data_IF_776944040144
#
_entry.id   IF_776944040144
#
_cell.length_a   1.000
_cell.length_b   1.000
_cell.length_c   1.000
_cell.angle_alpha   90.00
_cell.angle_beta   90.00
_cell.angle_gamma   90.00
#
_symmetry.space_group_name_H-M   'P 1'
#
loop_
_entity.id
_entity.type
_entity.pdbx_description
1 polymer ?
#
# COMPACT_ATOMS: atom_id res chain seq x y z
N UNK A 1 -36.22 46.62 22.76
CA UNK A 1 -35.39 45.77 21.60
C UNK A 1 -33.82 46.56 21.26
N UNK A 2 -32.61 45.84 21.39
CA UNK A 2 -31.66 46.84 21.06
C UNK A 2 -30.69 45.39 19.87
N UNK A 3 -31.00 45.64 18.66
CA UNK A 3 -30.26 44.49 17.93
C UNK A 3 -28.58 45.24 17.46
N UNK A 4 -28.00 44.24 17.87
CA UNK A 4 -26.21 44.21 17.47
C UNK A 4 -26.35 43.93 16.42
N UNK A 5 -25.11 44.66 15.83
CA UNK A 5 -24.34 44.14 14.38
C UNK A 5 -23.49 43.51 14.57
N UNK A 6 -23.79 42.14 13.50
CA UNK A 6 -22.24 41.47 13.57
C UNK A 6 -20.90 41.97 12.91
N UNK A 7 -20.13 41.85 13.60
CA UNK A 7 -18.94 42.20 12.97
C UNK A 7 -18.59 41.43 11.38
N UNK A 8 -18.19 41.74 10.41
CA UNK A 8 -17.85 40.86 9.00
C UNK A 8 -15.80 40.57 9.24
N UNK A 9 -15.75 39.66 9.58
CA UNK A 9 -14.35 39.33 9.56
C UNK A 9 -13.63 39.31 7.62
N UNK A 10 -13.00 40.15 7.68
CA UNK A 10 -12.45 40.13 6.15
C UNK A 10 -10.98 38.93 6.34
N UNK A 11 -10.82 38.32 5.65
CA UNK A 11 -9.88 37.55 5.39
C UNK A 11 -9.09 38.06 4.50
N UNK A 12 -8.01 38.60 4.61
CA UNK A 12 -7.37 39.34 3.35
C UNK A 12 -6.55 37.97 2.39
N UNK A 13 -6.44 37.84 1.30
CA UNK A 13 -5.87 37.27 0.48
C UNK A 13 -4.30 37.34 0.50
N UNK A 14 -3.37 36.11 0.77
CA UNK A 14 -2.35 36.13 0.29
C UNK A 14 -1.95 35.55 -0.45
N UNK A 15 -1.47 35.96 -1.62
CA UNK A 15 -0.78 35.53 -3.07
C UNK A 15 0.70 35.28 -2.51
N UNK A 16 0.87 34.01 -2.91
CA UNK A 16 2.20 33.63 -2.64
C UNK A 16 2.90 32.77 -4.17
N UNK A 17 3.79 34.09 -4.65
CA UNK A 17 4.71 34.08 -5.78
C UNK A 17 5.04 32.42 -5.68
N UNK A 18 5.45 31.94 -7.10
CA UNK A 18 5.41 31.09 -7.68
C UNK A 18 6.99 31.64 -8.49
N UNK A 19 7.98 30.55 -7.73
CA UNK A 19 9.68 30.84 -8.27
C UNK A 19 9.69 29.89 -9.02
N UNK A 20 9.85 30.00 -10.53
CA UNK A 20 10.57 29.08 -11.15
C UNK A 20 11.89 28.78 -11.22
N UNK A 21 12.40 27.97 -11.19
CA UNK A 21 13.95 27.27 -11.35
C UNK A 21 14.22 26.58 -12.67
N UNK A 22 14.22 27.37 -13.74
CA UNK A 22 14.82 26.39 -15.11
C UNK A 22 16.58 26.83 -14.74
N UNK A 23 17.07 25.03 -14.73
CA UNK A 23 18.19 25.08 -15.64
C UNK A 23 18.77 23.76 -15.16
N UNK A 24 19.38 22.74 -16.72
CA UNK A 24 20.22 22.25 -16.21
C UNK A 24 20.18 20.48 -17.12
N UNK A 25 20.61 21.43 -18.41
CA UNK A 25 21.31 20.26 -19.53
C UNK A 25 21.99 20.17 -19.97
N UNK A 26 22.54 19.07 -19.27
CA UNK A 26 24.31 18.74 -19.81
C UNK A 26 24.25 17.45 -20.40
N UNK A 27 24.56 17.30 -21.71
CA UNK A 27 25.02 17.13 -22.44
C UNK A 27 26.13 15.92 -21.99
N UNK A 28 25.95 14.74 -22.26
CA UNK A 28 27.10 13.66 -22.17
C UNK A 28 27.66 13.40 -23.67
N UNK A 29 29.13 13.90 -24.21
CA UNK A 29 29.71 13.45 -25.06
C UNK A 29 30.09 12.09 -25.10
N UNK A 30 29.67 11.00 -26.52
CA UNK A 30 30.57 9.83 -26.87
C UNK A 30 32.28 10.23 -27.06
N UNK A 31 32.47 9.50 -26.68
CA UNK A 31 34.50 9.37 -27.21
C UNK A 31 34.13 7.34 -28.01
N UNK A 32 34.31 8.00 -28.83
CA UNK A 32 34.37 6.62 -29.30
C UNK A 32 36.20 6.70 -29.86
N UNK A 33 36.98 5.89 -29.64
CA UNK A 33 37.78 5.45 -29.74
C UNK A 33 38.68 4.09 -30.26
N UNK A 34 38.73 3.88 -31.34
CA UNK A 34 38.81 3.15 -31.57
C UNK A 34 40.50 1.99 -31.29
N UNK A 35 40.99 1.06 -31.58
CA UNK A 35 42.07 0.83 -31.98
C UNK A 35 42.24 -0.84 -31.87
N UNK A 36 42.83 -1.61 -32.85
CA UNK A 36 42.71 -3.10 -33.35
C UNK A 36 44.05 -3.96 -32.46
N UNK A 37 44.04 -5.17 -32.65
CA UNK A 37 44.79 -5.75 -33.16
C UNK A 37 45.10 -7.06 -31.82
N UNK A 38 45.24 -8.16 -31.30
CA UNK A 38 45.76 -9.10 -31.80
C UNK A 38 46.02 -10.39 -30.90
N UNK A 39 45.80 -11.64 -31.55
CA UNK A 39 46.31 -12.79 -31.36
C UNK A 39 45.93 -13.89 -30.05
N UNK A 40 44.91 -14.54 -29.58
CA UNK A 40 45.02 -16.11 -29.35
C UNK A 40 45.95 -16.72 -29.15
N UNK A 41 45.91 -17.76 -28.23
CA UNK A 41 45.03 -18.38 -27.36
C UNK A 41 45.51 -19.16 -26.02
N UNK A 42 44.73 -19.24 -24.82
CA UNK A 42 44.93 -20.80 -24.95
C UNK A 42 44.30 -20.51 -23.13
N UNK A 43 43.54 -21.99 -23.01
CA UNK A 43 42.94 -22.86 -21.78
C UNK A 43 41.51 -21.96 -20.70
N UNK A 44 40.89 -22.56 -20.97
CA UNK A 44 40.21 -23.34 -20.06
C UNK A 44 39.81 -22.86 -18.40
N UNK A 45 38.83 -22.29 -17.91
CA UNK A 45 38.16 -23.11 -17.20
C UNK A 45 36.68 -21.66 -16.92
N UNK A 46 35.69 -21.83 -18.01
CA UNK A 46 34.56 -21.04 -17.71
C UNK A 46 33.54 -21.85 -16.54
N UNK A 47 33.94 -21.38 -15.44
CA UNK A 47 32.62 -21.82 -14.66
C UNK A 47 31.59 -21.14 -14.72
N UNK A 48 30.78 -21.60 -15.60
CA UNK A 48 29.39 -20.61 -15.50
C UNK A 48 28.94 -20.74 -14.13
N UNK A 49 28.96 -19.89 -13.66
CA UNK A 49 28.45 -19.33 -12.28
C UNK A 49 27.41 -18.77 -12.88
N UNK A 50 26.18 -19.65 -13.19
CA UNK A 50 24.94 -19.58 -13.56
C UNK A 50 24.30 -18.22 -11.95
N UNK A 51 23.04 -17.62 -12.39
CA UNK A 51 22.85 -16.58 -11.38
C UNK A 51 22.39 -17.93 -10.23
N UNK A 52 22.23 -17.95 -9.42
CA UNK A 52 21.13 -19.05 -8.36
C UNK A 52 20.23 -17.82 -8.48
N UNK A 53 19.21 -18.22 -9.46
CA UNK A 53 17.91 -17.16 -9.02
C UNK A 53 17.66 -17.27 -7.09
N UNK A 54 17.45 -16.21 -6.95
CA UNK A 54 17.16 -16.34 -5.84
C UNK A 54 15.59 -16.80 -5.31
N UNK A 55 15.63 -17.60 -5.25
CA UNK A 55 14.11 -18.79 -4.85
C UNK A 55 13.08 -17.88 -3.77
N UNK A 56 12.44 -17.30 -4.46
CA UNK A 56 11.58 -16.32 -3.90
C UNK A 56 10.87 -17.32 -2.88
N UNK A 57 10.99 -17.86 -1.84
CA UNK A 57 9.94 -18.67 -0.72
C UNK A 57 8.49 -18.19 -1.27
N UNK A 58 7.88 -18.79 -1.25
CA UNK A 58 6.16 -18.66 -2.23
C UNK A 58 5.92 -18.15 -0.43
N UNK A 59 5.60 -16.92 -1.30
CA UNK A 59 5.07 -15.90 -0.20
C UNK A 59 3.73 -16.75 0.74
N UNK A 60 4.10 -17.06 1.83
CA UNK A 60 2.61 -17.99 2.58
C UNK A 60 1.92 -16.99 3.01
N UNK A 61 0.15 -16.80 2.35
CA UNK A 61 -0.44 -15.90 2.72
C UNK A 61 -1.64 -16.35 3.86
N UNK A 62 -1.18 -17.57 3.82
CA UNK A 62 -2.26 -17.82 5.29
C UNK A 62 -1.78 -17.13 6.45
N UNK A 63 -0.88 -16.48 6.69
CA UNK A 63 -0.17 -15.41 8.34
C UNK A 63 -1.49 -14.50 8.08
N UNK A 64 -2.02 -14.36 7.03
CA UNK A 64 -3.10 -13.03 7.03
C UNK A 64 -4.34 -13.49 8.27
N UNK A 65 -4.89 -14.59 8.23
CA UNK A 65 -5.57 -15.12 9.05
C UNK A 65 -5.75 -14.90 10.40
N UNK A 66 -6.93 -14.00 11.09
CA UNK A 66 -6.69 -13.64 11.78
C UNK A 66 -7.54 -12.39 12.51
N UNK A 67 -7.50 -11.77 13.74
CA UNK A 67 -8.07 -10.59 13.71
C UNK A 67 -7.03 -9.47 13.95
N UNK A 68 -8.10 -8.40 13.22
CA UNK A 68 -6.97 -7.05 13.01
C UNK A 68 -7.59 -6.12 13.61
N UNK A 69 -7.25 -5.21 14.12
CA UNK A 69 -7.49 -3.80 15.16
C UNK A 69 -6.55 -2.87 14.54
N UNK A 70 -8.11 -1.84 14.32
CA UNK A 70 -7.42 -0.46 13.69
C UNK A 70 -6.91 0.33 14.96
N UNK A 71 -5.98 1.29 14.73
CA UNK A 71 -5.13 1.49 15.62
C UNK A 71 -6.13 2.44 15.99
N UNK A 72 -6.65 3.61 15.82
CA UNK A 72 -7.13 4.74 15.64
C UNK A 72 -8.46 4.84 16.26
N UNK A 73 -9.24 3.22 16.30
CA UNK A 73 -10.50 2.93 16.78
C UNK A 73 -10.65 1.53 16.81
N UNK A 74 -12.15 0.88 17.01
CA UNK A 74 -12.43 -0.33 17.51
C UNK A 74 -12.85 -0.79 16.33
N UNK A 75 -11.96 -0.12 15.44
CA UNK A 75 -12.45 -1.57 13.87
C UNK A 75 -12.00 -2.75 13.82
N UNK A 76 -12.87 -4.00 13.32
CA UNK A 76 -11.94 -4.68 13.43
C UNK A 76 -12.09 -5.63 12.03
N UNK A 77 -11.23 -5.74 11.38
CA UNK A 77 -11.18 -7.10 10.01
C UNK A 77 -10.82 -8.14 10.42
N UNK A 78 -11.55 -9.40 10.15
CA UNK A 78 -11.26 -10.56 10.47
C UNK A 78 -10.82 -11.34 9.74
N UNK A 79 -10.17 -12.03 9.30
CA UNK A 79 -9.80 -12.83 8.29
C UNK A 79 -9.80 -14.39 8.28
N UNK A 80 -10.72 -14.80 8.01
CA UNK A 80 -11.69 -16.63 8.44
C UNK A 80 -10.55 -17.66 7.60
N UNK A 81 -10.23 -17.35 6.52
CA UNK A 81 -9.62 -17.72 5.36
C UNK A 81 -8.88 -17.48 4.25
N UNK A 82 -8.01 -18.02 3.47
CA UNK A 82 -7.41 -17.51 2.59
C UNK A 82 -7.55 -18.64 1.28
N UNK A 83 -8.34 -18.48 0.42
CA UNK A 83 -8.28 -19.63 -0.53
C UNK A 83 -6.88 -19.26 -1.60
N UNK A 84 -6.51 -20.19 -2.13
CA UNK A 84 -5.54 -20.49 -3.29
C UNK A 84 -5.22 -19.48 -4.31
N UNK A 85 -6.60 -18.81 -4.82
CA UNK A 85 -6.49 -17.97 -5.72
C UNK A 85 -6.20 -16.62 -5.50
N UNK A 86 -6.26 -16.35 -3.91
CA UNK A 86 -6.53 -15.11 -2.85
C UNK A 86 -7.69 -14.81 -2.95
N UNK A 87 -8.60 -15.86 -3.01
CA UNK A 87 -10.00 -14.88 -2.34
C UNK A 87 -10.08 -15.22 -0.56
N UNK A 88 -10.56 -14.03 0.18
CA UNK A 88 -10.63 -14.01 1.49
C UNK A 88 -11.80 -14.08 1.61
N UNK A 89 -12.14 -15.19 3.20
CA UNK A 89 -13.45 -15.23 3.47
C UNK A 89 -13.41 -13.77 4.89
N UNK A 90 -13.41 -12.66 5.21
CA UNK A 90 -13.86 -11.53 5.57
C UNK A 90 -14.43 -11.20 5.96
N UNK A 91 -14.26 -10.67 7.69
CA UNK A 91 -15.32 -9.72 8.34
C UNK A 91 -14.99 -8.61 8.73
N UNK A 92 -15.89 -7.61 8.60
CA UNK A 92 -15.61 -6.71 9.27
C UNK A 92 -16.47 -5.77 10.36
N UNK A 93 -16.06 -5.42 11.24
CA UNK A 93 -16.86 -4.61 12.51
C UNK A 93 -16.89 -3.37 12.82
N UNK A 94 -17.69 -2.90 13.33
CA UNK A 94 -17.82 -1.02 13.51
C UNK A 94 -18.86 -0.74 14.19
N UNK A 95 -18.67 -1.28 15.91
CA UNK A 95 -18.72 -2.50 16.06
C UNK A 95 -19.34 -3.53 16.00
N UNK A 96 -20.80 -3.22 15.17
CA UNK A 96 -21.48 -4.49 14.71
C UNK A 96 -21.09 -4.77 13.42
N UNK A 97 -21.68 -5.97 12.97
CA UNK A 97 -21.18 -6.77 11.55
C UNK A 97 -21.30 -5.71 9.91
N UNK A 98 -20.35 -5.16 9.73
CA UNK A 98 -21.02 -4.48 8.48
C UNK A 98 -20.38 -5.31 7.04
N UNK A 99 -21.66 -5.68 6.52
CA UNK A 99 -21.32 -6.62 5.11
C UNK A 99 -19.81 -6.52 4.01
N UNK A 100 -19.22 -7.51 4.05
CA UNK A 100 -18.28 -7.22 2.88
C UNK A 100 -18.48 -8.09 1.74
N UNK A 101 -18.86 -7.34 0.59
CA UNK A 101 -18.95 -7.33 -0.05
C UNK A 101 -18.13 -8.20 -1.76
N UNK A 102 -16.77 -7.58 -1.37
CA UNK A 102 -15.58 -8.69 -1.95
C UNK A 102 -14.40 -8.49 -0.72
N UNK A 103 -13.36 -9.65 -1.07
CA UNK A 103 -11.90 -9.09 0.32
C UNK A 103 -10.87 -10.34 -0.74
N UNK A 104 -10.09 -9.71 -0.76
CA UNK A 104 -8.88 -10.72 -1.86
C UNK A 104 -7.26 -10.41 -1.34
N UNK A 105 -6.50 -11.17 -1.09
CA UNK A 105 -4.88 -10.82 -0.95
C UNK A 105 -4.59 -10.93 -2.36
N UNK A 106 -3.27 -10.05 -2.86
CA UNK A 106 -1.84 -10.43 -3.71
C UNK A 106 -0.85 -10.21 -3.54
N UNK A 107 -0.31 -11.15 -4.03
CA UNK A 107 1.57 -10.71 -3.88
C UNK A 107 2.07 -9.63 -4.92
N UNK A 108 2.25 -8.74 -4.25
CA UNK A 108 2.85 -7.17 -4.88
C UNK A 108 4.47 -7.67 -4.58
N UNK A 109 5.06 -7.60 -5.53
CA UNK A 109 6.49 -7.80 -5.72
C UNK A 109 7.20 -7.81 -3.83
N UNK A 110 6.47 -9.75 -3.65
CA UNK A 110 6.86 -9.69 -2.18
C UNK A 110 6.47 -9.33 -1.28
N UNK A 111 5.52 -8.28 -1.75
CA UNK A 111 4.26 -7.77 -0.45
C UNK A 111 2.97 -8.61 -0.54
N UNK A 112 2.42 -8.79 0.53
CA UNK A 112 0.76 -9.41 0.81
C UNK A 112 -0.18 -7.99 0.20
N UNK A 113 -0.68 -8.02 -0.36
CA UNK A 113 -1.92 -6.72 -0.26
C UNK A 113 -3.57 -7.35 0.14
N UNK A 114 -3.99 -6.86 0.90
CA UNK A 114 -5.78 -7.10 1.52
C UNK A 114 -6.11 -6.58 0.61
N UNK A 115 -7.19 -6.26 -0.01
CA UNK A 115 -8.18 -5.71 -0.41
C UNK A 115 -9.27 -5.99 0.64
N UNK A 116 -10.39 -5.35 0.52
CA UNK A 116 -11.55 -5.48 1.19
C UNK A 116 -12.82 -4.46 1.03
N UNK A 117 -13.66 -4.75 0.34
CA UNK A 117 -14.76 -3.28 -0.10
C UNK A 117 -16.04 -3.88 0.82
N UNK A 118 -16.60 -3.28 1.65
CA UNK A 118 -17.85 -2.96 2.46
C UNK A 118 -18.69 -1.97 1.61
N UNK A 119 -19.83 -3.12 1.69
CA UNK A 119 -20.89 -2.54 0.55
C UNK A 119 -22.50 -2.96 1.60
N UNK A 120 -23.16 -1.77 2.80
CA UNK A 120 -23.79 -1.47 3.61
C UNK A 120 -24.40 -0.80 3.47
N UNK A 121 -25.20 -0.26 4.85
CA UNK A 121 -25.84 1.02 5.02
C UNK A 121 -24.36 2.29 5.67
N UNK A 122 -24.42 2.93 5.05
CA UNK A 122 -23.31 4.13 5.39
C UNK A 122 -21.96 3.92 5.10
N UNK A 123 -21.80 2.52 4.06
CA UNK A 123 -20.54 1.93 3.10
C UNK A 123 -20.71 1.72 1.55
N UNK A 124 -21.50 2.90 0.92
CA UNK A 124 -21.67 2.73 -0.48
C UNK A 124 -20.50 2.40 -1.45
N UNK A 125 -19.30 1.22 -1.07
CA UNK A 125 -18.41 0.70 -1.75
C UNK A 125 -16.94 1.16 -1.38
N UNK A 126 -17.38 2.16 -0.42
CA UNK A 126 -16.02 1.83 1.05
C UNK A 126 -14.75 0.67 0.91
N UNK A 127 -13.48 1.08 0.94
CA UNK A 127 -12.70 -0.25 0.85
C UNK A 127 -11.60 -0.02 1.69
N UNK A 128 -10.88 -0.45 1.79
CA UNK A 128 -9.36 -1.02 2.23
C UNK A 128 -8.17 -1.61 1.38
N UNK A 129 -7.39 -1.01 1.36
CA UNK A 129 -6.05 -1.58 -0.04
C UNK A 129 -5.15 -1.48 1.36
N UNK A 130 -4.78 -2.63 1.81
CA UNK A 130 -3.69 -1.91 3.09
C UNK A 130 -2.36 -3.63 2.64
N UNK A 131 -1.03 -3.38 3.23
CA UNK A 131 -0.12 -4.05 2.55
C UNK A 131 -0.02 -4.50 4.36
N UNK A 132 0.73 -5.83 4.16
CA UNK A 132 1.29 -6.94 5.43
C UNK A 132 3.05 -5.96 5.58
N UNK A 133 3.48 -5.92 7.22
CA UNK A 133 4.35 -5.94 7.31
C UNK A 133 4.36 -6.69 8.21
N UNK A 134 5.51 -7.83 7.89
CA UNK A 134 5.79 -8.82 8.79
C UNK A 134 6.54 -8.59 10.15
N UNK A 135 7.67 -7.27 10.00
CA UNK A 135 8.39 -6.36 11.07
C UNK A 135 7.43 -6.05 12.04
N UNK A 136 6.31 -6.01 12.71
CA UNK A 136 5.47 -5.55 13.48
C UNK A 136 3.80 -6.11 13.87
N UNK A 137 4.10 -7.50 12.25
CA UNK A 137 2.57 -7.60 12.17
C UNK A 137 1.15 -6.75 11.95
N UNK A 138 1.75 -6.24 10.95
CA UNK A 138 0.18 -5.22 10.77
C UNK A 138 0.34 -5.01 9.59
N UNK A 139 -1.01 -4.66 9.57
CA UNK A 139 -2.03 -4.27 7.94
C UNK A 139 -1.83 -2.72 8.05
N UNK A 140 -1.41 -2.26 6.83
CA UNK A 140 -1.16 -0.20 7.05
C UNK A 140 -0.98 -0.14 5.15
N UNK A 141 -2.00 0.78 5.31
CA UNK A 141 -2.77 1.70 3.55
C UNK A 141 -3.65 2.34 4.14
N UNK A 142 -4.67 2.47 2.92
CA UNK A 142 -5.53 3.44 2.63
C UNK A 142 -6.90 2.52 3.20
N UNK A 143 -7.78 3.34 3.44
CA UNK A 143 -9.15 3.11 3.62
C UNK A 143 -9.62 4.71 3.06
N UNK A 144 -10.50 4.31 1.67
CA UNK A 144 -11.46 4.59 1.11
C UNK A 144 -13.02 4.96 1.19
N UNK A 145 -13.37 6.12 2.00
CA UNK A 145 -14.48 6.10 2.29
C UNK A 145 -15.22 6.80 1.24
N UNK A 146 -16.66 6.22 0.72
CA UNK A 146 -17.06 6.29 -0.19
C UNK A 146 -18.42 7.47 -0.37
N UNK A 147 -18.36 7.73 0.95
CA UNK A 147 -19.60 8.43 1.02
C UNK A 147 -18.78 10.24 1.13
N UNK A 148 -17.38 10.10 1.43
CA UNK A 148 -16.87 11.35 1.44
C UNK A 148 -15.99 11.73 -0.03
N UNK A 149 -15.95 10.73 -0.61
CA UNK A 149 -14.62 10.34 -1.77
C UNK A 149 -13.46 10.76 -1.07
N UNK A 150 -12.72 10.32 -0.25
CA UNK A 150 -12.02 10.70 0.36
C UNK A 150 -11.15 9.40 0.87
N UNK A 151 -9.55 9.31 1.04
CA UNK A 151 -8.64 8.38 1.43
C UNK A 151 -7.91 8.96 2.74
N UNK A 152 -8.10 8.31 3.65
CA UNK A 152 -7.31 7.60 4.99
C UNK A 152 -6.57 6.89 5.42
N UNK A 153 -5.53 6.79 5.76
CA UNK A 153 -4.20 6.16 5.96
C UNK A 153 -4.35 5.59 7.09
N UNK A 154 -4.06 4.36 7.22
CA UNK A 154 -4.95 3.41 8.50
C UNK A 154 -3.77 2.34 8.64
N UNK A 155 -3.98 2.12 9.77
CA UNK A 155 -3.20 0.32 10.60
C UNK A 155 -4.06 -0.48 11.06
N UNK A 156 -3.65 -1.84 10.89
CA UNK A 156 -4.40 -2.22 11.85
C UNK A 156 -3.18 -3.43 12.51
N UNK A 157 -3.40 -3.72 13.67
CA UNK A 157 -2.60 -4.50 14.16
C UNK A 157 -3.29 -5.90 14.56
N UNK A 158 -2.78 -6.64 14.55
CA UNK A 158 -3.02 -8.09 14.76
C UNK A 158 -3.57 -8.01 16.63
N UNK A 159 -4.60 -9.11 16.61
CA UNK A 159 -5.33 -9.10 17.93
C UNK A 159 -4.33 -10.51 18.47
N UNK A 160 -4.76 -10.48 20.17
CA UNK A 160 -4.09 -11.62 20.46
C UNK A 160 -4.85 -13.16 20.21
N UNK A 161 -5.07 -14.10 19.90
CA UNK A 161 -5.88 -15.24 19.67
C UNK A 161 -6.68 -14.83 21.09
N UNK A 162 -7.72 -15.29 21.08
CA UNK A 162 -8.17 -15.53 22.59
C UNK A 162 -8.14 -16.71 22.84
N UNK A 163 -7.88 -17.14 24.09
CA UNK A 163 -8.16 -18.35 25.08
C UNK A 163 -8.79 -19.14 25.55
#
# INVERSE_FOLDING_TARGET
MKVVPGKRLKIASALIVIVAVVCGVLIWRMNASDSAESASPSDSNSQSVSPTAAISEPVNMQKLIGRWLRTDSQYVIEILEVSPDGTLRAGYYNPQPINVSAAKVENKNGTLQVFVELRDTGYPGSNYTLNYKPQNDALEGTYFQATLKQNFNVAFMRMPAER
#
